data_IF_055325116813
#
_entry.id   IF_055325116813
#
_cell.length_a   1.000
_cell.length_b   1.000
_cell.length_c   1.000
_cell.angle_alpha   90.00
_cell.angle_beta   90.00
_cell.angle_gamma   90.00
#
_symmetry.space_group_name_H-M   'P 1'
#
loop_
_entity.id
_entity.type
_entity.pdbx_description
1 polymer ?
#
# COMPACT_ATOMS: atom_id res chain seq x y z
N UNK A 1 -39.87 -28.22 -73.10
CA UNK A 1 -40.15 -26.95 -72.56
C UNK A 1 -38.79 -26.45 -71.34
N UNK A 2 -38.12 -25.74 -72.05
CA UNK A 2 -36.64 -25.81 -71.12
C UNK A 2 -36.90 -25.08 -69.73
N UNK A 3 -36.00 -25.93 -68.51
CA UNK A 3 -36.17 -24.49 -67.27
C UNK A 3 -34.86 -25.05 -66.79
N UNK A 4 -33.90 -24.58 -66.48
CA UNK A 4 -32.76 -23.63 -66.02
C UNK A 4 -33.44 -24.05 -64.58
N UNK A 5 -32.11 -24.78 -63.51
CA UNK A 5 -31.95 -24.69 -62.49
C UNK A 5 -30.85 -23.97 -61.95
N UNK A 6 -30.60 -22.98 -61.24
CA UNK A 6 -29.17 -22.48 -61.10
C UNK A 6 -28.82 -23.17 -60.13
N UNK A 7 -27.42 -23.10 -60.72
CA UNK A 7 -26.32 -23.01 -59.14
C UNK A 7 -26.06 -21.76 -58.85
N UNK A 8 -26.33 -22.20 -57.21
CA UNK A 8 -25.56 -21.29 -56.26
C UNK A 8 -24.30 -21.87 -55.12
N UNK A 9 -23.30 -20.91 -55.65
CA UNK A 9 -22.42 -21.10 -55.16
C UNK A 9 -22.77 -20.21 -53.99
N UNK A 10 -22.44 -20.53 -52.63
CA UNK A 10 -22.20 -19.87 -51.22
C UNK A 10 -21.63 -20.01 -50.56
N UNK A 11 -20.61 -19.04 -50.32
CA UNK A 11 -19.27 -18.69 -49.33
C UNK A 11 -19.28 -20.12 -48.02
N UNK A 12 -17.65 -20.16 -48.53
CA UNK A 12 -17.03 -20.72 -47.26
C UNK A 12 -16.61 -19.53 -46.61
N UNK A 13 -17.60 -18.93 -45.29
CA UNK A 13 -17.42 -18.54 -44.64
C UNK A 13 -16.05 -18.61 -43.84
N UNK A 14 -15.04 -18.33 -43.79
CA UNK A 14 -14.01 -18.43 -42.71
C UNK A 14 -14.56 -18.07 -41.76
N UNK A 15 -14.63 -19.52 -41.04
CA UNK A 15 -14.63 -19.65 -39.26
C UNK A 15 -13.08 -19.48 -39.09
N UNK A 16 -12.72 -17.72 -39.07
CA UNK A 16 -11.75 -17.40 -38.07
C UNK A 16 -12.30 -17.60 -36.67
N UNK A 17 -12.01 -19.23 -36.45
CA UNK A 17 -11.72 -19.33 -34.41
C UNK A 17 -10.55 -18.11 -34.56
N UNK A 18 -11.78 -17.33 -34.02
CA UNK A 18 -10.75 -15.73 -32.87
C UNK A 18 -9.95 -17.16 -31.63
N UNK A 19 -9.32 -17.49 -31.83
CA UNK A 19 -8.45 -18.31 -30.46
C UNK A 19 -8.56 -17.15 -29.04
N UNK A 20 -9.37 -17.35 -28.25
CA UNK A 20 -9.40 -16.52 -27.43
C UNK A 20 -8.02 -16.40 -27.26
N UNK A 21 -7.45 -15.27 -27.20
CA UNK A 21 -5.74 -15.22 -26.60
C UNK A 21 -6.34 -15.68 -25.00
N UNK A 22 -5.50 -16.88 -25.21
CA UNK A 22 -5.32 -16.90 -23.68
C UNK A 22 -4.45 -16.31 -22.55
N UNK A 23 -4.89 -15.03 -22.33
CA UNK A 23 -4.37 -14.40 -21.20
C UNK A 23 -4.92 -15.11 -20.00
N UNK A 24 -3.46 -16.06 -19.66
CA UNK A 24 -3.83 -17.14 -18.34
C UNK A 24 -4.29 -15.79 -17.54
N UNK A 25 -4.86 -16.62 -16.93
CA UNK A 25 -6.22 -15.78 -15.85
C UNK A 25 -5.01 -15.12 -14.95
N UNK A 26 -5.21 -13.84 -14.52
CA UNK A 26 -4.76 -13.03 -13.56
C UNK A 26 -5.03 -14.16 -12.18
N UNK A 27 -3.64 -14.26 -11.13
CA UNK A 27 -4.13 -14.48 -10.00
C UNK A 27 -4.84 -13.40 -9.20
N UNK A 28 -6.33 -14.24 -8.28
CA UNK A 28 -6.97 -13.22 -7.65
C UNK A 28 -7.04 -13.85 -6.33
N UNK A 29 -7.23 -13.64 -5.36
CA UNK A 29 -6.84 -13.50 -3.70
C UNK A 29 -7.96 -12.48 -2.96
N UNK A 30 -8.80 -13.33 -1.73
CA UNK A 30 -9.74 -12.49 -1.51
C UNK A 30 -9.10 -11.88 -0.26
N UNK A 31 -9.25 -10.85 0.75
CA UNK A 31 -8.53 -10.18 1.64
C UNK A 31 -9.85 -10.22 2.63
N UNK A 32 -9.42 -11.33 3.99
CA UNK A 32 -10.07 -11.78 4.71
C UNK A 32 -10.14 -10.64 5.78
N UNK A 33 -11.29 -9.66 6.58
CA UNK A 33 -11.44 -8.93 7.72
C UNK A 33 -11.01 -9.78 8.82
N UNK A 34 -9.81 -9.60 9.62
CA UNK A 34 -9.78 -10.34 10.49
C UNK A 34 -8.44 -9.90 11.58
N UNK A 35 -8.06 -9.28 12.84
CA UNK A 35 -6.83 -9.75 13.33
C UNK A 35 -6.18 -11.14 12.98
N UNK A 36 -5.24 -10.82 12.73
CA UNK A 36 -3.72 -12.28 12.41
C UNK A 36 -3.98 -12.87 14.36
N UNK A 37 -3.85 -14.22 14.49
CA UNK A 37 -3.82 -14.85 15.99
C UNK A 37 -2.08 -14.39 15.98
N UNK A 38 -1.47 -14.34 17.10
CA UNK A 38 -0.26 -14.22 17.43
C UNK A 38 0.59 -15.19 16.65
N UNK A 39 0.16 -16.64 16.50
CA UNK A 39 1.25 -17.57 16.26
C UNK A 39 0.28 -18.18 14.23
N UNK A 40 0.45 -16.58 13.89
CA UNK A 40 0.23 -16.34 12.12
C UNK A 40 1.08 -17.41 11.37
N UNK A 41 1.72 -18.47 11.68
CA UNK A 41 2.53 -19.45 11.29
C UNK A 41 1.44 -20.46 10.76
N UNK A 42 0.67 -20.89 12.03
CA UNK A 42 -0.19 -21.88 12.02
C UNK A 42 -1.22 -22.41 11.19
N UNK A 43 -1.28 -20.73 10.10
CA UNK A 43 -2.50 -20.63 9.34
C UNK A 43 -2.14 -21.15 8.44
N UNK A 44 -1.05 -21.38 7.70
CA UNK A 44 -0.60 -22.34 6.86
C UNK A 44 -1.28 -23.75 6.99
N UNK A 45 -0.76 -24.42 7.98
CA UNK A 45 -1.52 -25.70 8.59
C UNK A 45 -3.09 -25.62 8.79
N UNK A 46 -3.56 -24.42 9.80
CA UNK A 46 -4.88 -24.37 9.95
C UNK A 46 -5.92 -24.36 8.68
N UNK A 47 -5.37 -23.89 8.27
CA UNK A 47 -6.80 -22.86 6.67
C UNK A 47 -5.75 -22.99 5.39
N UNK A 48 -5.13 -23.81 4.80
CA UNK A 48 -4.60 -24.22 3.58
C UNK A 48 -5.30 -23.92 2.34
N UNK A 49 -6.22 -23.63 2.28
CA UNK A 49 -7.09 -23.18 1.40
C UNK A 49 -7.92 -21.74 1.21
N UNK A 50 -6.77 -20.79 2.15
CA UNK A 50 -7.04 -19.43 1.88
C UNK A 50 -5.77 -19.10 1.53
N UNK A 51 -4.64 -20.21 1.45
CA UNK A 51 -3.13 -19.68 0.77
C UNK A 51 -3.43 -19.63 -0.77
N UNK A 52 -2.80 -19.09 -1.50
CA UNK A 52 -2.41 -18.92 -3.33
C UNK A 52 -0.90 -19.28 -3.00
N UNK A 53 -1.19 -20.56 -3.86
CA UNK A 53 0.44 -21.27 -4.33
C UNK A 53 0.93 -20.68 -5.56
N UNK A 54 0.10 -20.07 -6.40
CA UNK A 54 0.33 -19.67 -7.48
C UNK A 54 1.39 -19.05 -8.20
N UNK A 55 2.73 -19.30 -7.71
CA UNK A 55 3.72 -18.34 -7.80
C UNK A 55 4.28 -19.15 -9.03
N UNK A 56 4.33 -18.63 -10.13
CA UNK A 56 5.56 -19.16 -11.13
C UNK A 56 6.61 -18.58 -11.13
N UNK A 57 7.82 -19.11 -12.49
CA UNK A 57 9.18 -18.84 -12.31
C UNK A 57 9.02 -17.30 -13.17
N UNK A 58 9.73 -16.51 -12.38
CA UNK A 58 10.26 -15.11 -12.98
C UNK A 58 10.73 -14.99 -14.41
N UNK A 59 10.17 -14.27 -15.87
CA UNK A 59 10.86 -14.09 -16.99
C UNK A 59 10.65 -15.62 -17.88
N UNK A 60 9.92 -16.45 -17.31
CA UNK A 60 9.07 -17.60 -18.14
C UNK A 60 8.03 -17.32 -19.04
N UNK A 61 7.91 -17.93 -19.96
CA UNK A 61 6.72 -17.85 -20.42
C UNK A 61 5.49 -18.13 -19.69
N UNK A 62 4.12 -17.69 -19.12
CA UNK A 62 2.92 -17.64 -18.67
C UNK A 62 2.84 -19.35 -18.74
N UNK A 63 2.96 -19.95 -19.96
CA UNK A 63 2.79 -21.16 -20.23
C UNK A 63 3.24 -22.11 -19.45
N UNK A 64 4.37 -22.12 -18.85
CA UNK A 64 4.66 -23.25 -17.56
C UNK A 64 3.77 -22.73 -16.76
N UNK A 65 2.81 -23.13 -16.21
CA UNK A 65 2.09 -23.26 -14.88
C UNK A 65 2.64 -24.66 -14.36
N UNK A 66 3.85 -24.73 -13.71
CA UNK A 66 4.59 -25.96 -12.91
C UNK A 66 3.95 -25.71 -11.44
N UNK A 67 3.07 -25.40 -11.29
CA UNK A 67 3.02 -25.09 -9.55
C UNK A 67 1.90 -25.24 -9.05
N UNK A 68 0.22 -25.66 -9.55
CA UNK A 68 -0.79 -26.03 -8.71
C UNK A 68 -1.13 -27.52 -8.50
N UNK A 69 0.30 -27.94 -8.38
CA UNK A 69 0.47 -29.39 -7.67
C UNK A 69 0.14 -29.11 -6.48
N UNK A 70 -1.05 -30.10 -6.21
CA UNK A 70 -1.41 -30.27 -5.17
C UNK A 70 -0.83 -31.19 -3.85
N UNK A 71 0.57 -31.96 -4.33
CA UNK A 71 1.38 -33.16 -3.61
C UNK A 71 2.42 -31.45 -2.77
N UNK A 72 2.81 -30.68 -3.30
CA UNK A 72 3.62 -29.09 -3.13
C UNK A 72 2.96 -28.76 -1.72
N UNK A 73 1.62 -28.53 -2.24
CA UNK A 73 0.65 -28.00 -1.36
C UNK A 73 1.02 -28.48 -0.11
N UNK A 74 0.68 -30.04 -0.34
CA UNK A 74 0.22 -30.64 1.16
C UNK A 74 2.22 -30.67 1.52
N UNK A 75 3.15 -31.15 1.12
CA UNK A 75 4.37 -30.95 2.01
C UNK A 75 4.61 -29.82 2.48
N UNK A 76 4.59 -28.40 1.69
CA UNK A 76 4.55 -27.23 2.46
C UNK A 76 3.46 -27.00 3.68
N UNK A 77 2.31 -27.44 3.49
CA UNK A 77 1.42 -27.24 4.40
C UNK A 77 1.58 -28.36 6.31
N UNK A 78 2.43 -29.27 5.67
CA UNK A 78 2.64 -30.35 6.46
C UNK A 78 4.11 -30.21 7.56
N UNK A 79 4.55 -28.83 7.02
CA UNK A 79 5.90 -28.36 8.28
C UNK A 79 6.97 -29.21 7.68
N UNK A 80 7.42 -30.34 6.89
CA UNK A 80 8.40 -31.17 7.73
C UNK A 80 9.39 -31.25 6.23
N UNK A 81 9.17 -31.03 4.95
CA UNK A 81 9.78 -30.81 4.10
C UNK A 81 9.28 -30.04 2.85
N UNK A 82 9.39 -29.36 2.11
CA UNK A 82 9.47 -28.97 1.06
C UNK A 82 10.21 -29.28 -0.53
N UNK A 83 10.44 -30.18 -0.40
CA UNK A 83 11.10 -31.34 -1.63
C UNK A 83 12.65 -30.41 -2.03
N UNK A 84 12.73 -30.59 -3.03
CA UNK A 84 13.96 -29.87 -3.65
C UNK A 84 12.96 -28.74 -4.31
N UNK A 85 12.24 -28.15 -4.21
CA UNK A 85 10.89 -27.10 -4.75
C UNK A 85 11.09 -25.95 -3.73
N UNK A 86 11.19 -24.95 -4.11
CA UNK A 86 10.67 -23.56 -3.02
C UNK A 86 9.59 -23.30 -3.35
N UNK A 87 8.39 -23.74 -2.92
CA UNK A 87 7.14 -23.07 -2.54
C UNK A 87 6.97 -21.98 -2.09
N UNK A 88 6.27 -21.10 -2.44
CA UNK A 88 6.24 -19.95 -1.85
C UNK A 88 4.10 -19.98 -2.15
N UNK A 89 3.44 -19.31 -0.73
CA UNK A 89 2.63 -19.02 -0.71
C UNK A 89 2.14 -17.69 -0.26
N UNK A 90 0.87 -16.95 -0.35
CA UNK A 90 0.43 -15.72 -0.30
C UNK A 90 -0.60 -16.12 0.65
N UNK A 91 -0.98 -15.32 1.75
CA UNK A 91 -2.18 -15.05 1.71
C UNK A 91 -2.49 -13.27 2.54
N UNK A 92 -3.61 -13.04 2.69
CA UNK A 92 -3.55 -11.29 2.78
C UNK A 92 -5.03 -11.17 3.62
N UNK A 93 -4.40 -10.26 4.62
CA UNK A 93 -6.11 -9.91 5.69
C UNK A 93 -5.68 -8.14 5.73
N UNK A 94 -7.13 -7.72 6.35
CA UNK A 94 -7.09 -6.62 6.93
C UNK A 94 -8.14 -6.56 7.74
N UNK A 95 -7.68 -5.49 8.84
CA UNK A 95 -8.34 -4.95 10.27
C UNK A 95 -9.01 -3.64 9.86
N UNK A 96 -9.30 -2.95 11.41
CA UNK A 96 -9.19 -1.42 11.04
C UNK A 96 -7.72 -0.58 11.01
N UNK A 97 -6.58 -1.00 10.85
CA UNK A 97 -5.33 -0.20 11.18
C UNK A 97 -4.84 -0.73 10.04
N UNK A 98 -4.93 -1.56 9.04
CA UNK A 98 -4.00 -1.84 7.20
C UNK A 98 -4.50 -2.90 6.79
N UNK A 99 -3.48 -3.09 6.34
CA UNK A 99 -3.99 -5.01 5.50
C UNK A 99 -2.20 -5.57 5.59
N UNK A 100 -2.43 -6.56 5.77
CA UNK A 100 -1.38 -7.73 5.91
C UNK A 100 -1.08 -8.60 5.17
N UNK A 101 0.20 -8.97 4.21
CA UNK A 101 0.31 -9.70 3.64
C UNK A 101 0.98 -11.02 4.29
N UNK A 102 1.19 -12.19 4.40
CA UNK A 102 2.02 -13.18 4.97
C UNK A 102 2.48 -13.98 3.55
N UNK A 103 3.86 -14.25 3.58
CA UNK A 103 4.42 -14.98 2.54
C UNK A 103 4.93 -15.95 3.12
N UNK A 104 5.07 -16.69 3.15
CA UNK A 104 5.41 -17.92 2.99
C UNK A 104 6.13 -18.45 2.19
N UNK A 105 7.67 -18.40 2.45
CA UNK A 105 9.08 -18.97 1.77
C UNK A 105 9.67 -20.23 2.47
N UNK A 106 9.18 -21.59 1.39
CA UNK A 106 9.81 -22.68 1.63
C UNK A 106 11.13 -23.02 0.93
N UNK A 107 12.12 -23.20 1.49
CA UNK A 107 13.46 -23.25 1.41
C UNK A 107 14.15 -24.99 1.41
N UNK A 108 14.91 -25.41 0.06
CA UNK A 108 14.76 -26.86 0.32
C UNK A 108 16.33 -27.26 0.88
N UNK A 109 17.21 -26.38 1.20
CA UNK A 109 18.50 -26.47 1.53
C UNK A 109 18.32 -26.23 3.22
N UNK A 110 16.64 -25.80 3.45
CA UNK A 110 16.87 -25.17 5.07
C UNK A 110 17.33 -26.41 6.25
N UNK A 111 16.77 -27.27 6.20
CA UNK A 111 17.23 -28.21 7.25
C UNK A 111 18.91 -28.85 7.08
N UNK A 112 18.99 -28.84 5.74
CA UNK A 112 20.56 -29.05 5.37
C UNK A 112 21.75 -27.93 5.84
N UNK A 113 21.31 -26.65 5.67
CA UNK A 113 21.55 -25.75 6.43
C UNK A 113 22.14 -25.72 7.80
N UNK A 114 21.03 -26.22 8.75
CA UNK A 114 21.13 -25.76 10.25
C UNK A 114 21.92 -27.30 10.53
N UNK A 115 21.74 -28.50 9.55
CA UNK A 115 22.29 -29.88 10.02
C UNK A 115 23.93 -29.52 9.94
N UNK A 116 24.24 -28.72 8.97
CA UNK A 116 25.49 -28.05 8.64
C UNK A 116 26.64 -27.43 9.28
N UNK A 117 25.46 -26.26 9.56
CA UNK A 117 25.84 -25.56 10.61
C UNK A 117 26.47 -24.25 9.48
N UNK A 118 25.60 -24.10 8.32
CA UNK A 118 26.14 -22.87 7.61
C UNK A 118 25.16 -22.05 7.38
N UNK A 119 25.37 -20.58 6.74
CA UNK A 119 24.27 -19.93 6.07
C UNK A 119 22.95 -20.39 5.93
N UNK A 120 21.86 -19.96 6.21
CA UNK A 120 20.41 -20.45 6.25
C UNK A 120 20.82 -19.38 4.77
N UNK A 121 19.50 -19.81 3.95
CA UNK A 121 19.17 -19.81 2.69
C UNK A 121 18.22 -18.27 2.64
N UNK A 122 18.50 -17.09 2.97
CA UNK A 122 17.69 -15.95 2.29
C UNK A 122 17.34 -15.66 1.02
N UNK A 123 15.90 -15.49 0.80
CA UNK A 123 14.87 -15.00 -0.06
C UNK A 123 15.07 -13.87 0.55
N UNK A 124 14.84 -12.77 -0.82
CA UNK A 124 13.94 -11.78 -0.69
C UNK A 124 12.55 -11.72 -1.07
N UNK A 125 12.24 -10.51 -0.80
CA UNK A 125 10.80 -9.99 -1.42
C UNK A 125 11.14 -8.93 -1.97
N UNK A 126 10.32 -9.12 -3.17
CA UNK A 126 9.89 -7.42 -4.01
C UNK A 126 8.70 -7.28 -4.36
N UNK A 127 8.16 -6.49 -3.53
CA UNK A 127 6.12 -5.99 -3.72
C UNK A 127 6.04 -4.97 -4.03
N UNK A 128 4.65 -5.30 -5.13
CA UNK A 128 4.08 -4.01 -5.46
C UNK A 128 2.90 -3.97 -5.06
N UNK A 129 1.87 -2.77 -5.06
CA UNK A 129 0.51 -2.73 -4.93
C UNK A 129 0.18 -1.42 -5.86
N UNK A 130 -0.78 -1.05 -6.19
CA UNK A 130 -1.74 -0.27 -6.58
C UNK A 130 -2.78 -0.11 -5.62
N UNK A 131 -3.24 0.78 -4.87
CA UNK A 131 -4.36 0.85 -4.30
C UNK A 131 -5.63 1.26 -4.99
N UNK A 132 -6.98 0.95 -5.03
CA UNK A 132 -8.19 1.39 -5.67
C UNK A 132 -8.10 0.70 -7.02
N UNK A 133 -8.39 1.44 -7.88
CA UNK A 133 -9.13 1.17 -9.39
C UNK A 133 -8.31 1.09 -10.45
N UNK A 134 -6.86 0.00 -10.62
CA UNK A 134 -5.47 0.32 -11.35
C UNK A 134 -5.86 0.24 -12.61
N UNK A 135 -7.54 -0.40 -13.12
CA UNK A 135 -7.73 -0.96 -14.25
C UNK A 135 -7.91 0.39 -15.31
N UNK A 136 -7.38 1.48 -15.17
CA UNK A 136 -7.77 2.69 -16.13
C UNK A 136 -6.87 2.89 -17.38
N UNK A 137 -6.78 3.95 -18.02
CA UNK A 137 -5.89 4.76 -18.76
C UNK A 137 -4.82 5.06 -18.36
N UNK A 138 -5.55 6.14 -16.83
CA UNK A 138 -4.32 6.51 -16.41
C UNK A 138 -3.47 5.95 -16.07
N UNK A 139 -2.33 6.48 -15.55
CA UNK A 139 -0.89 5.90 -15.24
C UNK A 139 -1.27 6.13 -13.39
N UNK A 140 -1.29 5.03 -12.85
CA UNK A 140 -1.71 5.19 -11.59
C UNK A 140 -0.91 5.16 -10.36
N UNK A 141 -0.52 5.41 -9.56
CA UNK A 141 0.46 5.47 -8.42
C UNK A 141 0.68 3.96 -7.81
N UNK A 142 2.04 3.73 -7.90
CA UNK A 142 2.02 2.23 -7.33
C UNK A 142 3.19 2.25 -6.27
N UNK A 143 3.09 1.26 -5.19
CA UNK A 143 4.11 1.39 -4.55
C UNK A 143 5.17 0.00 -4.49
N UNK A 144 6.41 0.72 -4.63
CA UNK A 144 7.32 -1.01 -4.31
C UNK A 144 8.42 -1.06 -3.42
N UNK A 145 8.60 -1.71 -2.44
CA UNK A 145 9.73 -1.76 -1.67
C UNK A 145 10.58 -3.51 -1.71
N UNK A 146 11.55 -3.42 -1.50
CA UNK A 146 11.61 -4.87 -1.23
C UNK A 146 12.38 -4.84 0.38
N UNK A 147 11.88 -6.55 0.69
CA UNK A 147 12.24 -6.97 2.29
C UNK A 147 12.96 -8.10 1.93
N UNK A 148 13.99 -8.37 3.00
CA UNK A 148 14.59 -9.37 3.35
C UNK A 148 13.34 -10.53 4.04
N UNK A 149 13.75 -11.93 4.08
CA UNK A 149 12.81 -13.11 4.59
C UNK A 149 13.37 -13.02 5.94
N UNK A 150 14.32 -11.66 6.75
CA UNK A 150 15.05 -12.38 7.68
C UNK A 150 14.85 -10.47 8.33
N UNK A 151 13.92 -10.22 8.08
CA UNK A 151 13.36 -8.62 8.89
C UNK A 151 14.30 -7.19 8.92
N UNK A 152 14.15 -7.47 7.18
CA UNK A 152 14.50 -5.69 6.85
C UNK A 152 14.02 -5.01 5.93
N UNK A 153 13.27 -4.23 5.66
CA UNK A 153 13.16 -3.10 4.77
C UNK A 153 14.93 -3.13 3.80
N UNK A 154 14.58 -3.54 2.89
CA UNK A 154 15.95 -3.18 2.19
C UNK A 154 16.14 -1.78 1.21
N UNK A 155 14.44 -1.34 0.91
CA UNK A 155 14.46 -0.41 0.21
C UNK A 155 13.22 -0.33 -0.13
N UNK A 156 12.65 1.34 -0.42
CA UNK A 156 11.34 1.51 -1.19
C UNK A 156 12.06 2.39 -1.57
N UNK A 157 11.05 2.35 -2.80
CA UNK A 157 11.07 2.62 -4.21
C UNK A 157 9.92 4.13 -4.70
N UNK A 158 10.03 5.22 -4.26
CA UNK A 158 9.04 6.24 -4.61
C UNK A 158 8.99 6.48 -6.29
N UNK A 159 8.43 5.68 -6.88
CA UNK A 159 8.83 6.13 -8.24
C UNK A 159 8.05 7.72 -8.49
N UNK A 160 7.44 8.35 -7.54
CA UNK A 160 6.94 9.06 -7.87
C UNK A 160 7.21 10.41 -6.76
N UNK A 161 6.53 11.53 -6.85
CA UNK A 161 6.82 12.56 -5.82
C UNK A 161 5.89 12.52 -5.06
N UNK A 162 6.25 12.68 -3.70
CA UNK A 162 5.12 12.59 -2.54
C UNK A 162 3.87 13.83 -2.96
N UNK A 163 3.22 13.97 -2.86
CA UNK A 163 1.90 14.78 -3.37
C UNK A 163 0.69 14.39 -2.71
N UNK A 164 -0.33 15.23 -2.64
CA UNK A 164 -1.40 15.66 -1.64
C UNK A 164 -2.02 14.43 -1.58
N UNK A 165 -2.10 13.45 -2.45
CA UNK A 165 -3.03 12.14 -2.67
C UNK A 165 -1.86 11.02 -3.25
N UNK A 166 -0.49 11.10 -2.67
CA UNK A 166 -0.06 10.25 -2.59
C UNK A 166 0.82 10.48 -1.57
N UNK A 167 1.36 9.65 -0.69
CA UNK A 167 2.43 9.59 0.18
C UNK A 167 3.26 8.38 0.58
N UNK A 168 4.95 8.52 0.64
CA UNK A 168 5.32 7.45 1.31
C UNK A 168 5.17 6.53 2.12
N UNK A 169 5.25 5.30 1.81
CA UNK A 169 5.21 4.28 3.06
C UNK A 169 6.23 4.08 3.84
N UNK A 170 7.17 4.33 3.73
CA UNK A 170 8.85 5.02 4.53
C UNK A 170 8.28 5.49 5.60
N UNK A 171 9.07 4.17 6.66
CA UNK A 171 8.28 4.52 8.11
C UNK A 171 7.14 3.96 8.70
N UNK A 172 6.37 3.73 7.40
CA UNK A 172 4.66 3.24 8.18
C UNK A 172 4.80 1.82 7.67
N UNK A 173 5.34 1.32 6.94
CA UNK A 173 5.73 -0.15 6.39
C UNK A 173 6.22 -1.54 7.78
N UNK A 174 5.36 -2.61 8.20
CA UNK A 174 5.74 -2.99 9.47
C UNK A 174 5.81 -4.47 8.95
N UNK A 175 7.46 -5.13 9.06
CA UNK A 175 7.76 -6.32 8.06
C UNK A 175 8.26 -7.11 9.59
N UNK A 176 7.96 -8.19 9.62
CA UNK A 176 8.34 -8.92 10.46
C UNK A 176 8.46 -10.63 10.20
N UNK A 177 9.49 -11.40 10.72
CA UNK A 177 9.73 -12.47 9.59
C UNK A 177 9.75 -13.50 11.16
N UNK A 178 9.09 -15.00 10.89
CA UNK A 178 9.47 -16.14 11.84
C UNK A 178 10.12 -17.07 11.16
N UNK A 179 11.46 -17.73 11.68
CA UNK A 179 12.04 -18.78 10.91
C UNK A 179 11.01 -20.22 11.75
N UNK A 180 10.75 -20.85 9.76
CA UNK A 180 10.21 -22.34 10.22
C UNK A 180 11.29 -23.49 10.22
N UNK A 181 10.92 -24.82 10.32
CA UNK A 181 11.30 -25.78 10.35
C UNK A 181 12.20 -26.10 8.66
N UNK A 182 10.54 -25.66 7.63
CA UNK A 182 11.09 -25.69 6.59
C UNK A 182 10.84 -24.32 5.27
N UNK A 183 11.62 -23.01 5.74
CA UNK A 183 11.33 -22.08 5.77
C UNK A 183 11.14 -20.72 6.45
N UNK A 184 10.84 -19.70 5.65
CA UNK A 184 10.47 -18.24 6.73
C UNK A 184 9.02 -18.40 6.21
N UNK A 185 8.35 -17.79 7.49
CA UNK A 185 7.11 -16.87 6.84
C UNK A 185 7.10 -15.32 7.90
N UNK A 186 6.62 -14.53 6.22
CA UNK A 186 7.27 -12.82 6.29
C UNK A 186 5.84 -12.66 6.59
N UNK A 187 5.56 -11.71 7.07
CA UNK A 187 4.92 -10.98 7.91
C UNK A 187 5.08 -9.04 6.92
N UNK A 188 4.33 -8.57 6.56
CA UNK A 188 4.24 -7.21 5.93
C UNK A 188 2.73 -6.73 6.21
N UNK A 189 2.71 -6.07 7.30
CA UNK A 189 1.44 -4.80 7.66
C UNK A 189 1.78 -2.95 6.81
N UNK A 190 1.09 -3.40 6.54
CA UNK A 190 0.66 -1.77 5.64
C UNK A 190 -0.44 -0.99 6.49
N UNK A 191 -0.07 -0.21 6.92
CA UNK A 191 -1.33 0.76 7.49
C UNK A 191 -2.23 1.71 6.61
N UNK A 192 -3.43 1.68 6.67
CA UNK A 192 -4.19 2.66 5.92
C UNK A 192 -3.84 4.39 6.22
N UNK A 193 -3.34 4.44 6.84
CA UNK A 193 -3.00 5.77 7.12
C UNK A 193 -2.38 6.83 6.25
N UNK A 194 -0.99 5.94 5.31
CA UNK A 194 -0.67 6.67 4.14
C UNK A 194 -1.55 6.69 2.70
N UNK A 195 -2.12 5.56 3.04
CA UNK A 195 -3.06 5.39 1.97
C UNK A 195 -4.54 5.81 2.26
N UNK A 196 -4.74 6.97 2.93
CA UNK A 196 -6.08 7.23 3.92
C UNK A 196 -7.35 8.11 2.34
N UNK A 197 -6.58 8.18 1.20
CA UNK A 197 -7.50 8.83 0.09
C UNK A 197 -8.12 7.63 -0.68
N UNK A 198 -7.40 6.40 -0.34
CA UNK A 198 -7.62 5.45 -1.55
C UNK A 198 -8.14 4.33 -0.55
N UNK A 199 -9.16 4.22 0.70
CA UNK A 199 -9.73 3.25 1.43
C UNK A 199 -10.51 2.34 0.24
N UNK A 200 -10.39 0.57 0.88
CA UNK A 200 -11.28 -0.04 -0.46
C UNK A 200 -12.44 0.01 -0.23
N UNK A 201 -13.55 1.08 -0.11
CA UNK A 201 -14.49 0.78 0.63
C UNK A 201 -15.58 1.32 -1.01
N UNK A 202 -15.35 1.29 -2.34
CA UNK A 202 -15.71 1.89 -3.32
C UNK A 202 -16.86 0.92 -3.73
N UNK A 203 -17.91 1.28 -4.05
CA UNK A 203 -18.88 0.27 -4.19
C UNK A 203 -18.81 -0.30 -5.79
N UNK A 204 -17.50 -0.41 -6.03
CA UNK A 204 -17.00 -0.99 -7.62
C UNK A 204 -17.47 -2.62 -7.16
N UNK A 205 -17.54 -3.20 -8.22
CA UNK A 205 -18.49 -4.20 -8.75
C UNK A 205 -17.12 -5.48 -8.04
N UNK A 206 -16.24 -5.10 -7.06
CA UNK A 206 -15.30 -5.81 -6.79
C UNK A 206 -14.56 -5.49 -5.77
N UNK A 207 -14.58 -4.59 -5.59
CA UNK A 207 -13.26 -3.69 -4.75
C UNK A 207 -11.65 -4.28 -4.61
N UNK A 208 -11.28 -4.58 -5.74
CA UNK A 208 -9.80 -4.94 -6.26
C UNK A 208 -8.86 -3.90 -6.35
N UNK A 209 -7.74 -4.09 -5.30
CA UNK A 209 -6.73 -3.63 -5.89
C UNK A 209 -5.37 -4.62 -6.44
N UNK A 210 -4.27 -4.19 -6.92
CA UNK A 210 -3.48 -4.97 -7.93
C UNK A 210 -2.28 -5.34 -6.67
N UNK A 211 -1.51 -6.54 -6.70
CA UNK A 211 -0.52 -7.44 -6.17
C UNK A 211 0.10 -8.09 -6.95
N UNK A 212 1.56 -7.51 -6.77
CA UNK A 212 2.65 -8.61 -6.98
C UNK A 212 3.42 -8.61 -5.74
N UNK A 213 3.97 -9.77 -6.10
CA UNK A 213 4.96 -10.56 -4.86
C UNK A 213 5.69 -11.33 -5.49
N UNK A 214 7.50 -10.81 -5.71
CA UNK A 214 8.19 -11.41 -6.14
C UNK A 214 9.16 -12.22 -5.04
N UNK A 215 9.71 -13.61 -4.91
CA UNK A 215 10.45 -14.13 -4.40
C UNK A 215 11.94 -14.56 -5.14
N UNK A 216 13.03 -13.70 -4.95
CA UNK A 216 14.05 -14.31 -5.00
C UNK A 216 15.01 -15.19 -4.31
N UNK A 217 14.88 -16.50 -4.52
CA UNK A 217 15.36 -17.51 -3.89
C UNK A 217 16.54 -17.88 -4.11
N UNK A 218 17.55 -18.89 -3.73
CA UNK A 218 18.43 -19.36 -4.40
C UNK A 218 18.29 -20.42 -5.53
N UNK A 219 17.17 -20.72 -5.70
CA UNK A 219 16.98 -21.49 -6.70
C UNK A 219 16.02 -20.65 -8.02
N UNK A 220 16.28 -19.53 -8.34
CA UNK A 220 15.71 -18.36 -9.07
C UNK A 220 14.61 -17.35 -8.50
N UNK A 221 13.89 -16.87 -9.65
CA UNK A 221 12.85 -15.94 -9.18
C UNK A 221 11.81 -16.29 -9.57
N UNK A 222 10.42 -16.04 -8.55
CA UNK A 222 9.11 -16.87 -8.25
C UNK A 222 8.32 -15.43 -8.44
N UNK A 223 7.22 -15.20 -9.12
CA UNK A 223 6.31 -14.15 -9.05
C UNK A 223 4.70 -14.51 -8.96
N UNK A 224 3.93 -13.83 -7.76
CA UNK A 224 2.61 -14.53 -8.19
C UNK A 224 1.62 -13.18 -8.67
N UNK A 225 2.37 -11.75 -9.17
CA UNK A 225 1.89 -11.01 -10.48
C UNK A 225 2.17 -10.47 -11.14
N UNK A 226 3.21 -11.12 -12.21
CA UNK A 226 3.72 -11.03 -13.32
C UNK A 226 5.53 -10.40 -12.92
N UNK A 227 5.50 -9.45 -14.19
CA UNK A 227 7.15 -8.87 -13.96
C UNK A 227 7.12 -7.99 -13.41
N UNK A 228 8.35 -7.27 -12.72
CA UNK A 228 8.59 -6.26 -12.55
C UNK A 228 7.99 -4.86 -13.79
N UNK A 229 7.48 -3.97 -13.23
CA UNK A 229 7.26 -2.60 -13.70
C UNK A 229 5.98 -3.29 -15.04
N UNK A 230 5.35 -4.18 -15.17
CA UNK A 230 4.33 -4.94 -15.98
C UNK A 230 3.25 -4.81 -14.79
N UNK A 231 2.96 -3.50 -14.59
CA UNK A 231 1.61 -3.52 -13.85
C UNK A 231 -0.10 -3.83 -14.09
N UNK A 232 0.04 -4.10 -15.09
CA UNK A 232 -0.64 -5.01 -15.68
C UNK A 232 -0.98 -6.56 -15.79
N UNK A 233 0.24 -6.68 -15.68
CA UNK A 233 0.27 -8.13 -15.14
C UNK A 233 0.32 -8.86 -13.84
N UNK A 234 0.19 -7.56 -12.74
CA UNK A 234 -0.58 -7.62 -11.36
C UNK A 234 -1.57 -8.78 -11.22
N UNK A 235 -1.60 -9.29 -9.79
CA UNK A 235 -2.60 -9.87 -9.87
C UNK A 235 -3.60 -9.01 -8.74
N UNK A 236 -4.91 -9.68 -8.48
CA UNK A 236 -6.00 -8.62 -7.80
C UNK A 236 -5.71 -9.43 -6.48
N UNK A 237 -5.89 -8.66 -5.22
CA UNK A 237 -6.38 -8.77 -4.22
C UNK A 237 -8.10 -8.19 -4.15
N UNK A 238 -8.99 -8.72 -3.67
CA UNK A 238 -10.32 -8.16 -3.60
C UNK A 238 -10.75 -8.30 -2.01
N UNK A 239 -11.21 -6.99 -1.79
CA UNK A 239 -11.30 -6.32 -0.43
C UNK A 239 -12.72 -6.85 -0.06
N UNK A 240 -12.90 -7.27 1.23
CA UNK A 240 -14.22 -8.09 1.04
C UNK A 240 -15.54 -6.78 1.10
N UNK A 241 -16.86 -6.65 1.14
CA UNK A 241 -17.70 -5.91 1.49
C UNK A 241 -17.79 -5.15 2.63
N UNK A 242 -17.02 -4.44 3.27
CA UNK A 242 -16.82 -3.67 4.61
C UNK A 242 -18.37 -3.22 5.12
N UNK A 243 -18.68 -3.72 6.18
CA UNK A 243 -20.15 -3.49 6.58
C UNK A 243 -20.06 -2.41 7.37
N UNK A 244 -20.66 -1.87 7.81
CA UNK A 244 -20.68 -0.02 7.93
C UNK A 244 -20.56 0.39 9.41
N UNK A 245 -20.53 -0.97 10.62
CA UNK A 245 -19.19 -0.48 11.62
C UNK A 245 -17.95 -0.54 11.56
N UNK A 246 -17.58 -1.72 10.28
CA UNK A 246 -15.87 -2.48 9.80
C UNK A 246 -15.52 -0.91 9.51
N UNK A 247 -16.85 -0.07 8.23
CA UNK A 247 -16.29 1.08 7.56
C UNK A 247 -15.85 2.30 8.42
N UNK A 248 -16.43 2.41 9.62
CA UNK A 248 -16.55 3.29 10.78
C UNK A 248 -15.50 3.40 11.64
N UNK A 249 -15.30 1.40 11.84
CA UNK A 249 -14.15 1.68 12.36
C UNK A 249 -12.35 2.01 12.13
N UNK A 250 -12.29 1.52 10.54
CA UNK A 250 -11.41 1.92 9.70
C UNK A 250 -11.32 3.40 9.79
N UNK A 251 -12.31 3.95 8.85
CA UNK A 251 -12.16 5.61 9.22
C UNK A 251 -11.59 6.24 10.30
N UNK A 252 -12.24 6.02 11.64
CA UNK A 252 -11.96 6.35 12.89
C UNK A 252 -10.30 6.50 13.28
N UNK A 253 -10.01 5.34 13.30
CA UNK A 253 -8.57 4.72 13.41
C UNK A 253 -7.81 5.46 12.40
N UNK A 254 -7.57 6.11 11.27
CA UNK A 254 -7.18 6.55 10.22
C UNK A 254 -7.19 7.86 10.72
N UNK A 255 -8.27 8.18 10.84
CA UNK A 255 -8.11 10.15 11.43
C UNK A 255 -7.99 10.14 12.98
N UNK A 256 -7.39 9.31 13.45
CA UNK A 256 -6.96 9.14 15.13
C UNK A 256 -5.30 9.30 14.41
N UNK A 257 -4.92 8.26 13.83
CA UNK A 257 -3.59 8.34 13.11
C UNK A 257 -3.51 9.76 12.54
N UNK A 258 -4.42 10.48 12.16
CA UNK A 258 -4.21 11.78 11.02
C UNK A 258 -4.08 12.60 12.15
N UNK A 259 -4.82 12.49 13.16
CA UNK A 259 -5.11 13.70 14.35
C UNK A 259 -3.39 13.74 14.33
N UNK A 260 -3.05 12.43 15.50
CA UNK A 260 -1.52 12.59 16.19
C UNK A 260 -0.87 12.87 15.12
N UNK A 261 -0.64 12.74 13.91
CA UNK A 261 0.17 13.49 12.97
C UNK A 261 0.46 14.87 12.91
N UNK A 262 -0.95 15.29 12.63
CA UNK A 262 -1.10 16.76 12.99
C UNK A 262 -0.69 17.19 14.14
N UNK A 263 -0.95 16.98 14.92
CA UNK A 263 -0.84 17.50 16.62
C UNK A 263 0.38 17.03 16.71
N UNK A 264 1.46 16.31 16.13
CA UNK A 264 2.78 16.37 16.36
C UNK A 264 3.73 17.28 15.91
N UNK A 265 3.29 17.51 14.32
CA UNK A 265 3.81 18.68 13.50
C UNK A 265 3.24 20.15 14.38
N UNK A 266 2.29 20.29 14.44
CA UNK A 266 1.33 21.36 15.15
C UNK A 266 2.08 22.16 15.95
N UNK A 267 2.57 21.03 17.10
CA UNK A 267 3.09 21.51 18.46
C UNK A 267 4.61 21.41 18.10
N UNK A 268 5.40 21.48 17.19
CA UNK A 268 6.87 20.97 16.74
C UNK A 268 7.49 22.28 16.74
N UNK A 269 8.73 22.67 17.31
CA UNK A 269 9.60 24.08 17.11
C UNK A 269 9.08 24.61 15.98
N UNK A 270 9.34 24.27 14.53
CA UNK A 270 8.90 24.81 13.38
C UNK A 270 7.77 25.28 12.72
N UNK A 271 6.57 25.09 13.64
CA UNK A 271 5.18 25.10 13.23
C UNK A 271 4.40 25.41 14.20
N UNK A 272 4.69 25.49 15.62
CA UNK A 272 3.84 25.97 16.75
C UNK A 272 3.83 27.70 17.08
N UNK A 273 3.05 28.62 16.66
CA UNK A 273 3.30 29.75 17.24
C UNK A 273 3.59 29.94 19.08
N UNK A 274 3.32 28.95 19.35
CA UNK A 274 3.53 28.91 20.96
C UNK A 274 4.77 29.29 21.61
N UNK A 275 5.84 28.29 20.57
CA UNK A 275 7.24 27.97 20.86
C UNK A 275 8.62 29.08 20.05
N UNK A 276 7.73 29.48 19.55
CA UNK A 276 8.42 31.39 19.23
C UNK A 276 7.90 32.53 19.87
N UNK A 277 8.40 33.10 21.01
CA UNK A 277 7.23 33.78 21.15
C UNK A 277 7.90 35.69 20.68
N UNK A 278 7.19 36.57 20.50
CA UNK A 278 7.00 37.52 19.54
C UNK A 278 8.10 38.32 20.64
N UNK A 279 9.59 38.26 19.25
CA UNK A 279 10.30 39.46 20.05
C UNK A 279 10.29 40.62 19.96
N UNK A 280 9.62 40.97 21.40
CA UNK A 280 9.57 42.60 21.76
C UNK A 280 10.28 43.35 21.92
N UNK A 281 11.61 42.93 22.34
CA UNK A 281 12.77 43.75 22.73
C UNK A 281 12.96 44.71 21.66
N UNK A 282 13.49 45.79 22.04
CA UNK A 282 13.68 46.92 20.70
C UNK A 282 15.06 46.56 19.94
N UNK A 283 15.95 46.03 21.28
CA UNK A 283 17.39 45.72 20.30
C UNK A 283 17.41 44.85 19.51
N UNK A 284 16.88 43.51 19.62
CA UNK A 284 16.57 42.73 19.19
C UNK A 284 15.52 43.18 17.77
N UNK A 285 14.34 43.43 17.70
CA UNK A 285 13.85 43.83 16.23
C UNK A 285 14.85 44.56 15.84
N UNK A 286 15.88 45.48 16.06
CA UNK A 286 16.99 46.84 15.24
C UNK A 286 18.03 46.17 14.88
N UNK A 287 18.49 45.00 15.57
CA UNK A 287 19.88 44.33 15.28
C UNK A 287 18.95 43.02 14.53
N UNK A 288 18.13 42.55 14.68
CA UNK A 288 17.62 40.76 13.58
C UNK A 288 17.79 41.78 12.14
N UNK A 289 16.30 43.42 12.32
CA UNK A 289 16.43 43.69 11.19
C UNK A 289 17.65 44.05 10.19
N UNK A 290 18.54 44.27 10.87
CA UNK A 290 20.19 44.68 10.30
C UNK A 290 21.36 43.56 9.64
N UNK A 291 20.47 42.01 9.83
CA UNK A 291 21.26 40.75 9.77
C UNK A 291 20.99 40.66 8.66
N UNK A 292 21.61 39.48 7.40
CA UNK A 292 21.14 38.45 6.58
C UNK A 292 21.01 38.01 7.09
N UNK A 293 19.18 37.32 6.67
CA UNK A 293 18.68 35.88 6.77
C UNK A 293 18.63 35.37 5.75
N UNK A 294 19.50 34.00 5.78
CA UNK A 294 19.94 32.87 4.92
C UNK A 294 18.66 32.34 4.94
N UNK A 295 17.72 32.29 6.58
CA UNK A 295 16.49 31.59 6.19
C UNK A 295 15.70 32.11 7.32
N UNK A 296 14.25 32.33 7.29
CA UNK A 296 13.54 32.43 8.47
C UNK A 296 12.05 31.31 8.16
N UNK A 297 11.91 30.75 8.99
CA UNK A 297 11.10 29.53 9.52
C UNK A 297 9.56 30.07 9.13
N UNK A 298 8.58 29.16 9.04
CA UNK A 298 7.15 30.05 8.82
C UNK A 298 6.22 30.86 10.22
N UNK A 299 7.18 30.49 11.46
CA UNK A 299 6.73 30.62 12.58
C UNK A 299 7.81 31.88 13.59
N UNK A 300 8.79 31.54 12.35
CA UNK A 300 9.49 33.41 12.74
C UNK A 300 8.37 34.73 11.88
N UNK A 301 8.33 34.19 10.94
CA UNK A 301 7.78 35.24 9.86
C UNK A 301 5.96 35.53 10.64
N UNK A 302 5.97 36.24 11.35
CA UNK A 302 4.75 37.05 12.49
C UNK A 302 3.58 37.44 11.23
N UNK A 303 4.05 37.91 10.11
CA UNK A 303 3.14 38.24 8.79
C UNK A 303 2.28 37.25 8.11
N UNK A 304 3.38 35.95 8.10
CA UNK A 304 2.78 34.67 7.37
C UNK A 304 1.97 34.25 8.42
N UNK A 305 2.12 34.31 9.80
CA UNK A 305 1.88 33.59 10.78
C UNK A 305 0.26 34.39 11.23
N UNK A 306 -0.34 35.29 10.94
CA UNK A 306 -1.39 36.23 11.59
C UNK A 306 -2.19 36.18 10.56
N UNK A 307 -1.38 36.12 8.97
CA UNK A 307 -2.22 35.78 7.90
C UNK A 307 -3.17 34.72 7.34
N UNK A 308 -2.16 32.88 8.09
CA UNK A 308 -2.80 31.94 7.84
C UNK A 308 -2.60 30.91 8.71
N UNK A 309 -1.60 31.09 9.25
CA UNK A 309 -1.26 29.98 10.22
C UNK A 309 -1.81 29.69 11.67
N UNK A 310 -2.32 30.10 12.27
CA UNK A 310 -2.70 30.75 13.53
C UNK A 310 -4.31 30.05 13.27
N UNK A 311 -4.71 30.96 12.35
CA UNK A 311 -6.00 30.52 11.43
C UNK A 311 -6.28 28.59 10.91
N UNK A 312 -5.35 28.28 10.56
CA UNK A 312 -5.29 27.03 9.65
C UNK A 312 -5.05 26.25 10.94
N UNK A 313 -4.24 26.27 11.99
CA UNK A 313 -4.31 25.43 13.16
C UNK A 313 -5.50 25.66 13.99
N UNK A 314 -6.17 26.63 14.09
CA UNK A 314 -7.49 26.66 14.77
C UNK A 314 -8.87 26.08 13.97
N UNK A 315 -8.96 25.73 12.59
CA UNK A 315 -9.58 25.23 11.75
C UNK A 315 -9.34 23.92 12.09
N UNK A 316 -7.95 23.25 12.07
CA UNK A 316 -7.89 21.72 12.00
C UNK A 316 -8.04 21.28 13.92
N UNK A 317 -7.81 22.51 14.91
CA UNK A 317 -8.09 21.75 15.77
C UNK A 317 -9.67 21.88 16.04
N UNK A 318 -10.36 22.54 15.43
CA UNK A 318 -11.73 22.41 15.47
C UNK A 318 -12.68 20.72 15.09
N UNK A 319 -12.14 20.39 14.50
CA UNK A 319 -12.21 18.77 13.90
C UNK A 319 -12.24 17.88 14.91
N UNK A 320 -11.39 17.91 16.01
CA UNK A 320 -11.14 17.09 17.35
C UNK A 320 -12.31 17.11 17.64
N UNK A 321 -13.00 17.25 17.76
CA UNK A 321 -14.75 17.63 18.49
C UNK A 321 -15.34 16.84 17.58
N UNK A 322 -15.42 16.86 15.90
CA UNK A 322 -15.88 15.43 15.02
C UNK A 322 -15.41 14.41 14.78
N UNK A 323 -13.80 14.10 15.53
CA UNK A 323 -13.49 12.62 15.42
C UNK A 323 -14.29 12.45 16.37
N UNK A 324 -14.19 12.98 17.95
CA UNK A 324 -14.67 12.49 19.00
C UNK A 324 -16.25 11.91 19.38
N UNK A 325 -16.92 12.73 18.03
CA UNK A 325 -18.34 12.06 17.92
C UNK A 325 -18.48 11.22 16.89
N UNK A 326 -17.44 11.04 15.69
CA UNK A 326 -17.60 10.29 14.86
C UNK A 326 -18.49 8.84 15.29
N UNK A 327 -19.16 8.53 15.97
CA UNK A 327 -19.47 6.90 15.96
C UNK A 327 -20.88 7.04 15.88
N UNK A 328 -21.29 8.71 16.33
CA UNK A 328 -22.74 9.11 16.77
C UNK A 328 -23.32 9.94 15.28
N UNK A 329 -22.53 9.62 14.19
CA UNK A 329 -22.91 10.80 13.08
C UNK A 329 -23.19 9.43 11.89
N UNK A 330 -24.20 9.56 10.99
CA UNK A 330 -24.66 8.73 10.19
C UNK A 330 -23.76 8.24 9.15
N UNK A 331 -23.54 7.33 8.65
CA UNK A 331 -22.54 7.09 7.26
C UNK A 331 -22.23 7.54 6.37
N UNK A 332 -23.65 8.61 6.16
CA UNK A 332 -23.09 9.77 5.01
C UNK A 332 -22.26 10.65 5.80
N UNK A 333 -23.06 11.32 6.91
CA UNK A 333 -21.76 12.71 7.93
C UNK A 333 -20.32 11.86 7.85
N UNK A 334 -20.25 10.45 7.92
CA UNK A 334 -19.27 10.10 8.39
C UNK A 334 -18.18 10.10 7.39
N UNK A 335 -18.59 9.85 5.67
CA UNK A 335 -17.77 9.43 5.10
C UNK A 335 -17.44 11.07 4.34
N UNK A 336 -18.40 12.26 4.72
CA UNK A 336 -18.28 13.13 4.42
C UNK A 336 -17.11 14.05 5.44
N UNK A 337 -17.56 13.77 6.46
CA UNK A 337 -16.68 14.30 7.89
C UNK A 337 -14.90 13.36 7.70
N UNK A 338 -15.24 12.31 7.28
CA UNK A 338 -14.02 11.68 7.15
C UNK A 338 -12.94 12.28 5.87
N UNK A 339 -13.76 12.67 4.41
CA UNK A 339 -13.18 13.01 3.63
C UNK A 339 -12.53 14.05 3.62
N UNK A 340 -12.89 15.25 4.57
CA UNK A 340 -12.94 16.75 4.38
C UNK A 340 -11.54 16.30 5.80
N UNK A 341 -11.92 15.79 6.63
CA UNK A 341 -10.54 16.19 7.70
C UNK A 341 -9.35 15.11 7.93
N UNK A 342 -9.42 14.12 7.00
CA UNK A 342 -8.47 13.21 6.60
C UNK A 342 -7.31 14.07 5.91
N UNK A 343 -8.01 14.93 4.66
CA UNK A 343 -7.43 15.70 3.68
C UNK A 343 -6.97 17.01 4.27
N UNK A 344 -7.43 17.43 5.32
CA UNK A 344 -6.90 18.79 6.39
C UNK A 344 -5.82 18.05 7.02
N UNK A 345 -6.16 17.02 7.63
CA UNK A 345 -5.15 16.53 8.81
C UNK A 345 -3.42 15.76 8.20
N UNK A 346 -4.10 14.74 7.31
CA UNK A 346 -2.58 14.53 6.49
C UNK A 346 -1.80 15.58 5.48
N UNK A 347 -2.50 16.22 5.13
CA UNK A 347 -2.09 17.05 4.33
C UNK A 347 -1.40 18.53 4.77
N UNK A 348 -1.76 18.65 6.52
CA UNK A 348 -1.49 19.87 7.05
C UNK A 348 0.10 20.54 6.69
N UNK A 349 1.07 19.79 6.75
CA UNK A 349 2.72 19.96 5.95
C UNK A 349 2.69 20.49 4.98
N UNK A 350 1.52 19.67 4.14
CA UNK A 350 1.80 20.11 2.27
C UNK A 350 0.95 21.25 1.90
N UNK A 351 -0.03 22.04 3.16
CA UNK A 351 -0.89 23.07 2.90
C UNK A 351 -0.03 24.12 3.22
N UNK A 352 0.80 24.15 4.94
CA UNK A 352 1.56 25.17 4.92
C UNK A 352 2.86 25.20 4.04
N UNK A 353 3.21 24.59 3.26
CA UNK A 353 4.46 24.72 2.48
C UNK A 353 4.07 25.91 1.11
N UNK A 354 2.71 24.90 0.72
CA UNK A 354 2.43 25.94 -0.84
C UNK A 354 1.82 27.21 -0.01
N UNK A 355 1.39 27.01 1.27
CA UNK A 355 0.99 28.68 1.46
C UNK A 355 2.03 29.48 1.61
N UNK A 356 2.60 29.16 2.57
CA UNK A 356 3.67 30.08 2.37
C UNK A 356 4.72 29.98 1.36
N UNK A 357 5.12 29.63 0.32
CA UNK A 357 5.50 29.63 -0.90
C UNK A 357 4.69 30.71 -1.84
N UNK A 358 3.10 30.87 -1.57
CA UNK A 358 2.27 31.71 -1.88
C UNK A 358 2.80 33.04 -1.47
N UNK A 359 2.51 33.55 -0.07
CA UNK A 359 2.78 34.28 0.45
C UNK A 359 4.14 35.19 0.10
N UNK A 360 5.15 34.12 0.25
CA UNK A 360 6.84 35.01 -0.23
C UNK A 360 6.31 35.23 -1.45
N UNK A 361 5.63 34.68 -2.27
CA UNK A 361 5.84 35.30 -4.10
C UNK A 361 4.75 36.39 -4.10
N UNK A 362 4.17 36.62 -3.01
CA UNK A 362 2.72 38.01 -2.98
C UNK A 362 4.01 38.97 -2.54
N UNK A 363 4.97 38.73 -1.89
CA UNK A 363 5.99 39.76 -1.13
C UNK A 363 7.07 40.44 -1.96
N UNK A 364 7.88 39.35 -2.77
CA UNK A 364 9.01 39.38 -3.60
C UNK A 364 8.46 39.89 -5.15
N UNK A 365 7.31 39.71 -5.84
CA UNK A 365 7.16 39.44 -6.81
C UNK A 365 6.17 40.67 -7.53
N UNK A 366 5.69 40.83 -6.77
CA UNK A 366 4.31 41.91 -7.12
C UNK A 366 5.08 43.32 -6.24
N UNK A 367 5.74 43.72 -6.81
CA UNK A 367 6.16 45.06 -7.35
C UNK A 367 6.14 46.09 -8.43
#
# INVERSE_FOLDING_TARGET
MKKYIKTSIVAFAAALLMAPSLRAEKNMLDVEYRDLPANYEALLQQEPGKWSFNFCPYGGDSAAFLWTDPILQREAVSGESVGDKAPTALFVSCNQEGFTVLVFAGEPKFKECLEKGSTLPASRLECFFAPGDADTSKIEHYYQFICSATEKVEGIYPWLVDDRSFRSIEGHLQIDSHTLPNGNMVKIFIPWAPLFDRLPFSEKRDNFWRLSVIRWASSGGQTWGGVVHAANSAGYIRFPNFTDEQKTAIRKTTLLKAWTAYQKLANSTEVSPKKVPPRKEEYYVKTIATLPHTYMNVNEDFGFREAWLEKAIAERNALGAGIADFDKMSQAEQEAFYKKASDMLFNFGYDLDSAYAEYLNSKIFKR
#
